data_IF_009405716885
#
_entry.id   IF_009405716885
#
_cell.length_a   1.000
_cell.length_b   1.000
_cell.length_c   1.000
_cell.angle_alpha   90.00
_cell.angle_beta   90.00
_cell.angle_gamma   90.00
#
_symmetry.space_group_name_H-M   'P 1'
#
loop_
_entity.id
_entity.type
_entity.pdbx_description
1 polymer ?
#
# COMPACT_ATOMS: atom_id res chain seq x y z
N UNK A 1 9.28 16.01 -15.13
CA UNK A 1 9.04 15.60 -16.37
C UNK A 1 7.98 15.85 -16.96
N UNK A 2 8.41 16.30 -18.44
CA UNK A 2 7.14 16.72 -19.12
C UNK A 2 5.84 16.33 -19.61
N UNK A 3 5.20 17.53 -19.69
CA UNK A 3 3.77 16.44 -19.74
C UNK A 3 3.40 16.42 -21.20
N UNK A 4 3.64 14.97 -21.92
CA UNK A 4 3.17 14.85 -23.51
C UNK A 4 2.06 14.70 -24.18
N UNK A 5 1.06 15.00 -22.64
CA UNK A 5 -0.32 15.08 -23.22
C UNK A 5 -1.43 15.59 -24.15
N UNK A 6 -0.86 16.88 -24.52
CA UNK A 6 -1.21 17.98 -25.17
C UNK A 6 -0.29 17.61 -26.66
N UNK A 7 0.91 17.71 -27.24
CA UNK A 7 1.28 16.80 -28.40
C UNK A 7 0.44 15.75 -28.73
N UNK A 8 0.53 14.52 -27.52
CA UNK A 8 -0.55 13.28 -28.03
C UNK A 8 -1.95 13.55 -28.54
N UNK A 9 -2.63 14.80 -27.57
CA UNK A 9 -4.24 15.02 -28.15
C UNK A 9 -3.80 15.52 -29.10
N UNK A 10 -3.39 16.29 -29.78
CA UNK A 10 -3.26 16.99 -31.24
C UNK A 10 -3.36 15.73 -32.26
N UNK A 11 -1.90 14.89 -31.97
CA UNK A 11 -2.19 13.51 -32.59
C UNK A 11 -3.86 12.92 -33.22
N UNK A 12 -4.41 12.67 -31.81
CA UNK A 12 -5.37 11.73 -31.73
C UNK A 12 -6.89 12.79 -32.06
N UNK A 13 -6.85 13.95 -32.39
CA UNK A 13 -7.55 14.84 -33.05
C UNK A 13 -7.34 14.36 -34.61
N UNK A 14 -6.23 14.83 -34.87
CA UNK A 14 -5.84 14.50 -36.18
C UNK A 14 -6.60 13.54 -37.23
N UNK A 15 -6.00 12.38 -36.14
CA UNK A 15 -6.84 10.58 -36.47
C UNK A 15 -8.21 10.73 -35.97
N UNK A 16 -8.85 11.45 -35.84
CA UNK A 16 -10.79 11.46 -35.45
C UNK A 16 -10.65 10.96 -34.15
N UNK A 17 -9.68 10.21 -32.88
CA UNK A 17 -9.75 9.65 -32.21
C UNK A 17 -10.05 10.64 -30.97
N UNK A 18 -10.78 9.76 -30.08
CA UNK A 18 -11.03 10.80 -29.04
C UNK A 18 -9.81 11.14 -27.78
N UNK A 19 -9.65 12.52 -27.28
CA UNK A 19 -8.83 13.20 -26.65
C UNK A 19 -8.55 12.02 -25.27
N UNK A 20 -7.01 12.10 -24.65
CA UNK A 20 -7.44 11.58 -23.69
C UNK A 20 -7.22 12.36 -22.47
N UNK A 21 -8.50 12.30 -21.59
CA UNK A 21 -8.96 13.36 -20.82
C UNK A 21 -8.36 12.74 -19.48
N UNK A 22 -7.42 13.97 -18.56
CA UNK A 22 -7.22 13.47 -17.27
C UNK A 22 -8.32 13.01 -16.37
N UNK A 23 -8.19 11.43 -16.31
CA UNK A 23 -9.02 10.91 -15.24
C UNK A 23 -8.85 11.60 -13.39
N UNK A 24 -9.43 11.86 -12.73
CA UNK A 24 -8.93 12.47 -11.42
C UNK A 24 -9.06 11.32 -10.83
N UNK A 25 -7.65 10.99 -10.13
CA UNK A 25 -7.64 9.89 -9.46
C UNK A 25 -8.26 9.98 -8.28
N UNK A 26 -9.84 9.16 -8.11
CA UNK A 26 -10.89 9.10 -6.96
C UNK A 26 -10.34 7.86 -6.11
N UNK A 27 -10.02 7.93 -4.87
CA UNK A 27 -9.87 7.42 -4.19
C UNK A 27 -11.38 6.67 -3.20
N UNK A 28 -12.33 7.14 -3.50
CA UNK A 28 -13.26 6.51 -3.50
C UNK A 28 -13.64 5.14 -4.66
N UNK A 29 -13.44 5.79 -5.68
CA UNK A 29 -14.04 4.45 -6.70
C UNK A 29 -12.59 3.44 -6.40
N UNK A 30 -11.82 3.13 -5.45
CA UNK A 30 -10.77 2.54 -5.17
C UNK A 30 -10.93 1.36 -4.12
N UNK A 31 -10.40 -0.04 -4.66
CA UNK A 31 -10.89 -1.01 -3.61
C UNK A 31 -10.21 -0.61 -2.65
N UNK A 32 -10.81 -1.28 -1.53
CA UNK A 32 -11.10 -1.02 0.37
C UNK A 32 -9.75 -1.32 0.42
N UNK A 33 -8.28 -2.34 -0.06
CA UNK A 33 -7.00 -2.63 -0.28
C UNK A 33 -6.36 -1.74 -0.17
N UNK A 34 -6.28 -0.80 -1.55
CA UNK A 34 -5.67 -0.01 -2.16
C UNK A 34 -5.90 1.44 -0.81
N UNK A 35 -7.02 1.75 -0.51
CA UNK A 35 -7.24 2.67 0.44
C UNK A 35 -6.71 2.74 1.59
N UNK A 36 -6.74 1.34 2.56
CA UNK A 36 -6.30 1.11 3.51
C UNK A 36 -4.69 1.29 3.54
N UNK A 37 -4.15 0.52 1.84
CA UNK A 37 -2.40 0.39 2.16
C UNK A 37 -2.03 1.99 2.02
N UNK A 38 -2.89 2.43 1.02
CA UNK A 38 -2.10 4.42 1.46
C UNK A 38 -2.70 5.08 2.75
N UNK A 39 -3.80 4.70 3.33
CA UNK A 39 -3.70 5.29 4.57
C UNK A 39 -2.48 5.11 5.89
N UNK A 40 -1.84 3.39 5.29
CA UNK A 40 -0.71 2.87 6.02
C UNK A 40 0.12 4.02 5.66
N UNK A 41 0.46 3.70 4.54
CA UNK A 41 2.12 4.55 3.75
C UNK A 41 1.64 5.81 4.65
N UNK A 42 0.89 6.32 4.10
CA UNK A 42 0.89 8.10 5.20
C UNK A 42 1.02 7.92 6.55
N UNK A 43 0.45 7.02 7.20
CA UNK A 43 1.09 7.09 8.90
C UNK A 43 2.43 7.04 8.82
N UNK A 44 3.24 5.91 7.90
CA UNK A 44 4.78 5.36 8.07
C UNK A 44 5.20 6.57 7.40
N UNK A 45 4.57 7.05 7.04
CA UNK A 45 5.43 8.76 6.49
C UNK A 45 5.93 9.64 7.70
N UNK A 46 4.36 9.84 8.08
CA UNK A 46 4.78 10.66 9.22
C UNK A 46 5.49 10.19 10.57
N UNK A 47 5.39 9.25 10.89
CA UNK A 47 6.16 8.31 11.68
C UNK A 47 7.69 8.62 11.41
N UNK A 48 8.10 8.34 10.47
CA UNK A 48 9.41 8.71 9.77
C UNK A 48 9.96 10.04 9.68
N UNK A 49 8.76 10.98 9.19
CA UNK A 49 9.18 12.54 9.23
C UNK A 49 9.31 12.76 10.60
N UNK A 50 8.59 12.50 11.61
CA UNK A 50 8.33 13.17 13.17
C UNK A 50 9.92 12.66 13.90
N UNK A 51 9.96 10.78 13.65
CA UNK A 51 11.74 10.63 13.93
C UNK A 51 12.79 11.37 13.37
N UNK A 52 12.93 11.91 12.15
CA UNK A 52 14.08 12.16 11.84
C UNK A 52 13.65 14.11 12.53
N UNK A 53 12.62 14.51 12.66
CA UNK A 53 12.48 16.11 13.10
C UNK A 53 12.77 15.86 14.82
N UNK A 54 12.51 14.90 15.33
CA UNK A 54 13.40 14.87 16.86
C UNK A 54 14.97 14.51 16.83
N UNK A 55 15.12 13.94 16.04
CA UNK A 55 17.11 13.40 15.94
C UNK A 55 17.77 14.31 16.41
N UNK A 56 17.79 15.50 16.16
CA UNK A 56 18.76 16.87 16.22
C UNK A 56 18.59 17.19 18.00
N UNK A 57 17.56 17.20 18.13
CA UNK A 57 16.73 17.66 19.75
C UNK A 57 17.05 16.33 20.57
N UNK A 58 17.22 15.19 20.42
CA UNK A 58 17.02 13.67 21.09
C UNK A 58 18.92 13.56 20.90
N UNK A 59 19.48 13.73 19.95
CA UNK A 59 21.25 14.00 20.19
C UNK A 59 21.79 14.94 20.73
N UNK A 60 21.21 15.75 21.00
CA UNK A 60 21.78 17.25 21.72
C UNK A 60 21.67 17.30 22.86
N UNK A 61 22.87 16.93 23.58
CA UNK A 61 23.29 16.83 25.08
C UNK A 61 24.16 18.59 25.47
N UNK A 62 23.89 19.20 24.59
CA UNK A 62 24.12 20.91 25.12
C UNK A 62 23.63 20.98 26.13
N UNK A 63 24.24 21.98 27.35
CA UNK A 63 23.80 22.76 28.24
C UNK A 63 22.96 23.96 27.52
N UNK A 64 21.69 24.29 28.40
CA UNK A 64 21.19 24.65 27.73
C UNK A 64 21.91 26.92 27.71
N UNK A 65 21.69 26.93 26.35
CA UNK A 65 22.94 28.25 26.04
C UNK A 65 22.41 29.62 26.84
N UNK A 66 22.74 29.50 28.18
CA UNK A 66 22.33 31.00 28.94
C UNK A 66 22.57 32.46 28.55
N UNK A 67 22.19 32.34 27.07
CA UNK A 67 21.65 33.90 26.15
C UNK A 67 21.07 33.43 25.19
N UNK A 68 19.82 34.00 25.01
CA UNK A 68 19.45 34.88 24.46
C UNK A 68 17.96 35.40 24.38
N UNK A 69 17.89 36.65 24.43
CA UNK A 69 16.36 37.61 25.03
C UNK A 69 15.24 36.58 23.69
N UNK A 70 14.35 37.25 24.01
CA UNK A 70 12.70 37.36 23.98
C UNK A 70 12.44 37.20 22.26
N UNK A 71 12.25 35.95 21.72
CA UNK A 71 11.77 35.96 20.66
C UNK A 71 11.28 34.92 20.76
N UNK A 72 9.72 35.09 20.52
CA UNK A 72 8.31 34.06 20.27
C UNK A 72 8.62 32.51 19.34
N UNK A 73 8.97 31.85 19.50
CA UNK A 73 9.53 30.59 19.07
C UNK A 73 9.67 29.53 19.59
N UNK A 74 8.52 28.40 19.72
CA UNK A 74 9.61 27.40 20.86
C UNK A 74 10.37 26.54 20.10
N UNK A 75 11.79 27.10 20.72
CA UNK A 75 13.15 26.76 19.53
C UNK A 75 13.27 24.87 19.41
N UNK A 76 12.99 24.47 18.35
CA UNK A 76 13.30 23.03 17.94
C UNK A 76 14.59 22.77 18.20
N UNK A 77 15.35 23.62 18.36
CA UNK A 77 16.91 23.50 19.18
C UNK A 77 16.97 23.46 20.25
N UNK A 78 16.06 23.12 21.07
CA UNK A 78 16.26 22.74 22.69
C UNK A 78 16.00 21.06 23.03
N UNK A 79 17.74 21.35 23.57
CA UNK A 79 17.58 19.77 23.98
C UNK A 79 16.11 19.09 24.96
N UNK A 80 15.85 17.84 24.45
CA UNK A 80 14.69 16.86 25.15
C UNK A 80 15.36 16.69 26.51
N UNK A 81 14.65 16.67 27.60
CA UNK A 81 15.36 15.94 29.25
C UNK A 81 14.85 14.28 28.62
N UNK A 82 15.51 14.12 29.83
CA UNK A 82 15.69 12.38 29.73
C UNK A 82 13.74 12.17 29.82
N UNK A 83 13.49 12.65 30.56
CA UNK A 83 11.99 11.94 30.49
C UNK A 83 10.93 12.13 29.07
N UNK A 84 11.25 13.04 28.46
CA UNK A 84 10.64 13.18 27.34
C UNK A 84 10.99 12.01 25.86
N UNK A 85 12.36 12.33 26.33
CA UNK A 85 13.06 10.98 25.34
C UNK A 85 12.05 9.55 25.58
N UNK A 86 12.49 8.84 26.64
CA UNK A 86 11.53 8.46 27.27
C UNK A 86 10.30 7.76 27.12
N UNK A 87 9.22 9.26 27.32
CA UNK A 87 8.21 9.03 26.68
C UNK A 87 7.63 9.05 25.27
N UNK A 88 8.78 9.65 24.41
CA UNK A 88 8.95 9.74 23.01
C UNK A 88 9.04 8.33 22.37
N UNK A 89 10.29 7.79 22.90
CA UNK A 89 10.89 6.17 22.18
C UNK A 89 9.41 5.19 22.74
N UNK A 90 8.74 5.31 24.28
CA UNK A 90 7.58 4.61 24.34
C UNK A 90 6.15 4.80 23.04
N UNK A 91 6.43 5.81 23.15
CA UNK A 91 5.05 5.94 21.73
C UNK A 91 6.07 5.74 20.48
N UNK A 92 6.93 6.39 20.27
CA UNK A 92 6.95 5.83 18.93
C UNK A 92 6.92 4.14 18.93
N UNK A 93 7.64 3.37 19.73
CA UNK A 93 7.31 1.82 19.91
C UNK A 93 5.90 1.42 19.51
N UNK A 94 5.32 1.83 20.50
CA UNK A 94 3.73 1.91 20.39
C UNK A 94 2.99 1.87 19.28
N UNK A 95 3.74 3.12 18.56
CA UNK A 95 2.78 3.69 16.81
C UNK A 95 3.71 2.18 15.87
N UNK A 96 4.65 1.86 15.91
CA UNK A 96 5.58 0.82 15.22
C UNK A 96 4.94 -0.55 15.69
N UNK A 97 4.44 -1.09 16.89
CA UNK A 97 3.52 -2.32 16.63
C UNK A 97 2.03 -2.14 16.28
N UNK A 98 1.79 -0.78 16.81
CA UNK A 98 -0.06 -0.91 15.86
C UNK A 98 0.41 -0.75 14.82
N UNK A 99 1.58 -0.02 13.58
CA UNK A 99 1.52 -0.20 12.23
C UNK A 99 1.66 -1.75 11.82
N UNK A 100 2.39 -2.31 12.64
CA UNK A 100 2.97 -3.50 12.16
C UNK A 100 1.70 -5.13 12.39
N UNK A 101 0.79 -4.77 13.83
CA UNK A 101 -0.59 -5.47 13.47
C UNK A 101 -1.42 -4.92 12.54
N UNK A 102 -1.50 -3.78 11.91
CA UNK A 102 -2.27 -3.21 10.87
C UNK A 102 -2.06 -3.69 9.24
N UNK A 103 -0.72 -3.40 9.33
CA UNK A 103 0.10 -4.10 7.99
C UNK A 103 0.01 -5.86 8.01
N UNK A 104 0.12 -6.39 9.35
CA UNK A 104 -0.55 -7.91 9.23
C UNK A 104 -2.06 -8.42 9.26
N UNK A 105 -3.10 -7.34 9.44
CA UNK A 105 -4.16 -7.58 9.68
C UNK A 105 -4.77 -7.33 7.96
N UNK A 106 -3.86 -6.44 7.38
CA UNK A 106 -4.44 -6.47 5.75
C UNK A 106 -4.18 -7.87 4.70
N UNK A 107 -2.65 -8.02 5.44
CA UNK A 107 -2.21 -9.29 4.79
C UNK A 107 -3.39 -10.47 5.28
N UNK A 108 -3.61 -10.63 6.50
CA UNK A 108 -4.48 -11.29 6.78
C UNK A 108 -5.64 -11.47 5.83
N UNK A 109 -6.35 -10.45 5.39
CA UNK A 109 -7.86 -9.89 4.48
C UNK A 109 -7.42 -10.37 3.40
N UNK A 110 -6.39 -10.46 2.95
CA UNK A 110 -5.60 -10.41 1.48
C UNK A 110 -5.48 -12.23 1.53
N UNK A 111 -5.26 -13.07 2.30
CA UNK A 111 -4.70 -14.14 2.12
C UNK A 111 -6.41 -14.82 2.35
N UNK A 112 -7.08 -14.46 2.73
CA UNK A 112 -8.64 -14.92 3.27
C UNK A 112 -9.53 -14.55 1.84
N UNK A 113 -9.10 -13.49 1.58
CA UNK A 113 -9.82 -13.27 -0.13
C UNK A 113 -9.17 -14.16 -1.30
N UNK A 114 -7.71 -14.53 -1.14
CA UNK A 114 -7.26 -15.22 -2.61
C UNK A 114 -8.20 -16.69 -1.99
N UNK A 115 -8.10 -17.08 -0.73
CA UNK A 115 -8.90 -19.03 -0.81
C UNK A 115 -10.24 -18.72 -0.68
N UNK A 116 -10.74 -18.05 -0.52
CA UNK A 116 -11.91 -17.42 -0.89
C UNK A 116 -12.39 -17.60 -2.84
N UNK A 117 -11.31 -16.77 -3.46
CA UNK A 117 -11.31 -16.76 -4.93
C UNK A 117 -10.78 -18.47 -5.44
N UNK A 118 -10.13 -19.03 -4.65
CA UNK A 118 -9.33 -20.29 -5.45
C UNK A 118 -10.94 -21.14 -4.83
N UNK A 119 -11.25 -21.05 -3.70
CA UNK A 119 -12.46 -22.22 -3.52
C UNK A 119 -13.84 -21.74 -4.49
N UNK A 120 -14.01 -20.55 -4.61
CA UNK A 120 -15.02 -19.74 -5.55
C UNK A 120 -14.79 -20.84 -7.00
N UNK A 121 -13.46 -20.71 -7.65
CA UNK A 121 -13.21 -21.36 -8.59
C UNK A 121 -13.02 -22.90 -8.83
N UNK A 122 -13.00 -23.25 -7.69
CA UNK A 122 -13.26 -24.70 -7.87
C UNK A 122 -14.68 -25.64 -7.80
N UNK A 123 -15.54 -24.10 -6.85
CA UNK A 123 -16.83 -24.60 -6.61
C UNK A 123 -17.49 -24.37 -8.14
N UNK A 124 -17.29 -23.54 -8.74
CA UNK A 124 -17.77 -23.25 -10.52
C UNK A 124 -17.37 -24.24 -11.24
N UNK A 125 -16.10 -24.75 -11.12
CA UNK A 125 -15.56 -26.17 -11.68
C UNK A 125 -16.29 -26.89 -11.69
N UNK A 126 -17.15 -27.59 -10.62
CA UNK A 126 -17.98 -28.69 -10.20
C UNK A 126 -19.33 -28.09 -10.69
N UNK A 127 -19.69 -27.26 -10.88
CA UNK A 127 -21.42 -26.83 -10.88
C UNK A 127 -21.44 -26.61 -12.58
N UNK A 128 -20.50 -25.87 -13.32
CA UNK A 128 -21.07 -25.61 -14.74
C UNK A 128 -21.41 -26.83 -15.71
N UNK A 129 -23.30 -26.80 -15.56
CA UNK A 129 -24.04 -27.35 -16.48
C UNK A 129 -23.90 -28.89 -16.79
N UNK A 130 -23.14 -29.28 -17.33
CA UNK A 130 -22.88 -30.57 -17.43
C UNK A 130 -21.16 -31.39 -16.21
N UNK A 131 -21.07 -30.56 -15.75
CA UNK A 131 -19.53 -30.89 -14.61
C UNK A 131 -18.57 -31.78 -15.55
N UNK A 132 -18.31 -32.74 -14.40
CA UNK A 132 -17.36 -33.97 -15.21
C UNK A 132 -17.51 -34.57 -16.23
N UNK A 133 -18.63 -34.84 -16.46
CA UNK A 133 -19.62 -35.47 -17.48
C UNK A 133 -19.24 -34.54 -18.98
N UNK A 134 -19.82 -33.59 -18.64
CA UNK A 134 -20.00 -33.10 -20.29
C UNK A 134 -18.33 -32.62 -20.91
N UNK A 135 -16.94 -32.29 -19.42
CA UNK A 135 -15.88 -32.33 -20.13
C UNK A 135 -15.14 -33.29 -21.18
N UNK A 136 -15.79 -34.85 -20.00
CA UNK A 136 -15.36 -35.93 -20.94
C UNK A 136 -15.84 -35.92 -22.56
N UNK A 137 -17.03 -35.88 -22.03
CA UNK A 137 -17.71 -35.95 -23.67
C UNK A 137 -17.23 -34.76 -25.32
N UNK A 138 -16.88 -33.72 -24.52
CA UNK A 138 -16.16 -33.13 -25.20
C UNK A 138 -14.78 -33.62 -25.80
N UNK A 139 -13.98 -34.29 -25.46
CA UNK A 139 -12.81 -35.05 -26.11
C UNK A 139 -11.96 -34.44 -25.09
N UNK A 140 -12.36 -33.72 -23.85
CA UNK A 140 -11.02 -33.24 -23.53
C UNK A 140 -10.85 -33.89 -22.19
N UNK A 141 -9.37 -34.14 -21.75
CA UNK A 141 -8.97 -34.11 -20.34
C UNK A 141 -9.74 -33.77 -19.38
N UNK A 142 -10.06 -34.23 -18.09
CA UNK A 142 -10.88 -33.76 -16.81
C UNK A 142 -10.07 -32.48 -16.66
N UNK A 143 -8.76 -32.37 -17.06
CA UNK A 143 -8.65 -31.04 -16.57
C UNK A 143 -8.21 -30.34 -17.16
N UNK A 144 -8.55 -30.24 -18.37
CA UNK A 144 -8.46 -29.14 -19.95
C UNK A 144 -9.48 -27.65 -19.39
N UNK A 145 -8.35 -26.59 -18.81
CA UNK A 145 -9.21 -24.92 -18.18
C UNK A 145 -10.05 -24.67 -19.76
N UNK A 146 -10.80 -23.55 -19.11
CA UNK A 146 -11.71 -23.25 -20.57
C UNK A 146 -10.57 -21.53 -20.50
N UNK A 147 -10.67 -21.22 -21.81
CA UNK A 147 -9.42 -19.91 -22.24
C UNK A 147 -10.47 -18.69 -21.19
N UNK A 148 -11.83 -18.64 -20.89
CA UNK A 148 -11.90 -17.39 -20.03
C UNK A 148 -11.64 -17.92 -18.64
N UNK A 149 -11.78 -19.28 -18.44
CA UNK A 149 -10.95 -19.47 -16.62
C UNK A 149 -9.62 -19.16 -16.64
N UNK A 150 -8.85 -19.58 -17.67
CA UNK A 150 -7.54 -18.77 -17.97
C UNK A 150 -7.34 -17.37 -17.78
N UNK A 151 -7.93 -16.77 -18.33
CA UNK A 151 -8.09 -15.66 -18.48
C UNK A 151 -8.34 -14.82 -17.07
N UNK A 152 -9.57 -15.40 -16.43
CA UNK A 152 -9.78 -14.95 -15.10
C UNK A 152 -8.98 -15.22 -14.17
N UNK A 153 -8.21 -16.22 -13.96
CA UNK A 153 -7.26 -16.83 -12.85
C UNK A 153 -6.01 -16.05 -13.30
N UNK A 154 -5.75 -15.48 -14.83
CA UNK A 154 -4.46 -14.55 -15.03
C UNK A 154 -4.48 -13.65 -14.73
N UNK A 155 -5.95 -12.70 -14.01
CA UNK A 155 -6.45 -11.71 -13.85
C UNK A 155 -6.43 -11.71 -12.31
N UNK A 156 -6.58 -12.76 -11.59
CA UNK A 156 -6.89 -12.85 -10.18
C UNK A 156 -5.10 -13.04 -9.81
N UNK A 157 -4.25 -13.76 -10.55
CA UNK A 157 -2.75 -14.11 -10.42
C UNK A 157 -2.29 -12.32 -10.64
N UNK A 158 -2.25 -11.46 -11.34
CA UNK A 158 -1.79 -10.52 -11.64
C UNK A 158 -2.12 -9.58 -10.54
N UNK A 159 -4.09 -9.36 -9.85
CA UNK A 159 -4.15 -8.72 -8.71
C UNK A 159 -3.18 -8.95 -7.55
N UNK A 160 -3.18 -10.57 -7.33
CA UNK A 160 -2.25 -11.22 -6.01
C UNK A 160 -1.18 -10.74 -6.10
N UNK A 161 -0.26 -10.71 -7.15
CA UNK A 161 0.80 -10.70 -7.03
C UNK A 161 0.92 -9.01 -6.93
N UNK A 162 0.24 -8.00 -7.75
CA UNK A 162 0.53 -6.78 -7.29
C UNK A 162 0.19 -6.13 -5.71
N UNK A 163 -0.83 -6.92 -4.60
CA UNK A 163 -0.98 -6.79 -3.92
C UNK A 163 0.24 -6.85 -3.03
N UNK A 164 0.38 -8.24 -3.24
CA UNK A 164 1.79 -8.47 -2.45
C UNK A 164 2.67 -8.08 -2.30
N UNK A 165 3.52 -7.32 -3.37
CA UNK A 165 4.01 -6.19 -4.06
C UNK A 165 3.93 -4.85 -2.99
N UNK A 166 2.80 -4.51 -2.70
CA UNK A 166 2.15 -3.16 -2.16
C UNK A 166 2.62 -3.79 -0.23
N UNK A 167 2.13 -4.65 -0.08
CA UNK A 167 1.98 -5.33 1.03
C UNK A 167 3.76 -4.95 1.71
N UNK A 168 4.29 -6.04 0.61
CA UNK A 168 6.11 -6.11 1.03
C UNK A 168 6.11 -4.79 0.99
N UNK A 169 6.32 -3.90 0.40
CA UNK A 169 6.67 -1.88 0.21
C UNK A 169 5.99 -1.87 1.38
N UNK A 170 5.27 -2.04 2.19
CA UNK A 170 4.66 -1.64 3.54
C UNK A 170 5.78 -1.32 4.80
N UNK A 171 5.67 -3.18 4.23
CA UNK A 171 6.94 -3.94 5.58
C UNK A 171 8.40 -3.42 5.46
N UNK A 172 8.52 -3.20 4.21
CA UNK A 172 10.19 -1.99 3.54
C UNK A 172 9.80 -0.81 4.58
N UNK A 173 8.94 -0.26 3.88
CA UNK A 173 8.75 1.27 4.99
C UNK A 173 8.95 1.64 6.32
N UNK A 174 8.33 0.28 6.98
CA UNK A 174 8.13 0.31 8.06
C UNK A 174 9.35 0.12 9.07
N UNK A 175 10.27 -1.11 8.94
CA UNK A 175 11.40 -1.77 8.75
C UNK A 175 12.63 -0.66 8.44
N UNK A 176 12.53 0.40 7.74
CA UNK A 176 13.26 1.60 7.77
C UNK A 176 12.85 2.80 8.32
N UNK A 177 11.54 2.74 8.70
CA UNK A 177 11.28 3.87 9.42
C UNK A 177 11.82 3.49 11.01
N UNK A 178 12.02 2.11 11.61
CA UNK A 178 12.15 1.36 12.70
C UNK A 178 13.81 0.82 12.94
N UNK A 179 14.01 1.77 11.61
CA UNK A 179 15.97 1.02 11.96
C UNK A 179 16.46 3.24 12.09
N UNK A 180 15.78 3.98 11.81
CA UNK A 180 16.22 5.30 12.05
C UNK A 180 16.46 5.27 13.70
#
# INVERSE_FOLDING_TARGET
MTDLRPALNDVLTGLSALPITHQPYDLTRINAFLQDAYNLHARIADLTRTLRQIRPSYLSTAAPARRRMAGSNHDRSQPLTNQERENFDAESKALLRQLNAAIAKIRQAEDARRKTVDVVALSKRATGGLGALGRWAAGGAVTAKSLEEELEEAREKSVAGFREGVILFLQERLRDAGGL
#
